data_IF_482290188618
#
_entry.id   IF_482290188618
#
_cell.length_a   1.000
_cell.length_b   1.000
_cell.length_c   1.000
_cell.angle_alpha   90.00
_cell.angle_beta   90.00
_cell.angle_gamma   90.00
#
_symmetry.space_group_name_H-M   'P 1'
#
loop_
_entity.id
_entity.type
_entity.pdbx_description
1 polymer ?
#
# COMPACT_ATOMS: atom_id res chain seq x y z
N UNK A 1 -8.97 13.37 10.05
CA UNK A 1 -7.99 11.87 9.58
C UNK A 1 -9.03 11.27 9.30
N UNK A 2 -8.37 10.64 8.35
CA UNK A 2 -9.14 10.14 7.03
C UNK A 2 -9.60 8.76 7.88
N UNK A 3 -8.14 7.61 7.71
CA UNK A 3 -8.32 6.40 8.32
C UNK A 3 -7.49 6.56 9.79
N UNK A 4 -7.77 5.34 11.25
CA UNK A 4 -7.03 5.14 11.61
C UNK A 4 -6.34 3.75 11.72
N UNK A 5 -5.26 3.47 12.10
CA UNK A 5 -4.46 2.50 12.08
C UNK A 5 -5.02 1.58 13.73
N UNK A 6 -4.92 0.14 13.66
CA UNK A 6 -5.62 -0.36 14.67
C UNK A 6 -4.79 -2.12 14.05
N UNK A 7 -4.91 -2.89 15.27
CA UNK A 7 -4.56 -4.35 15.14
C UNK A 7 -5.24 -5.36 14.24
N UNK A 8 -6.68 -4.85 14.01
CA UNK A 8 -7.60 -5.61 13.27
C UNK A 8 -6.81 -5.33 11.84
N UNK A 9 -6.13 -3.87 11.44
CA UNK A 9 -5.32 -4.25 10.05
C UNK A 9 -4.13 -5.01 9.91
N UNK A 10 -3.52 -5.26 11.14
CA UNK A 10 -2.21 -6.14 11.23
C UNK A 10 -2.19 -7.85 10.69
N UNK A 11 -1.64 -7.77 9.92
CA UNK A 11 -1.47 -9.18 8.77
C UNK A 11 -1.00 -10.06 9.52
N UNK A 12 0.69 -10.07 10.55
CA UNK A 12 1.12 -10.48 11.52
C UNK A 12 2.74 -10.45 10.69
N UNK A 13 2.92 -9.97 9.86
CA UNK A 13 4.22 -9.89 9.06
C UNK A 13 4.89 -8.47 9.17
N UNK A 14 5.35 -8.21 10.28
CA UNK A 14 6.84 -6.67 10.68
C UNK A 14 6.63 -5.66 9.22
N UNK A 15 7.81 -6.42 8.62
CA UNK A 15 7.72 -5.51 7.69
C UNK A 15 6.65 -5.25 6.85
N UNK A 16 5.44 -5.38 6.44
CA UNK A 16 4.35 -5.15 5.31
C UNK A 16 3.29 -4.63 6.10
N UNK A 17 3.06 -4.92 7.69
CA UNK A 17 2.25 -4.26 8.56
C UNK A 17 2.83 -2.59 8.98
N UNK A 18 4.20 -2.54 8.87
CA UNK A 18 4.62 -1.49 9.00
C UNK A 18 4.46 -0.47 7.69
N UNK A 19 4.93 -1.22 6.36
CA UNK A 19 4.11 -0.46 4.85
C UNK A 19 2.69 0.04 5.50
N UNK A 20 2.10 -0.77 5.78
CA UNK A 20 0.49 -0.22 6.13
C UNK A 20 0.09 0.57 6.71
N UNK A 21 0.90 0.77 8.02
CA UNK A 21 0.52 1.73 8.91
C UNK A 21 1.51 3.15 8.23
N UNK A 22 2.64 3.00 7.07
CA UNK A 22 3.12 4.20 6.80
C UNK A 22 2.21 4.60 5.74
N UNK A 23 1.41 3.96 4.81
CA UNK A 23 0.75 4.31 3.85
C UNK A 23 -0.71 4.87 4.60
N UNK A 24 -1.16 4.42 5.45
CA UNK A 24 -2.39 4.95 6.45
C UNK A 24 -1.70 6.56 6.80
N UNK A 25 -0.53 6.95 7.14
CA UNK A 25 0.21 7.80 7.67
C UNK A 25 -0.06 8.73 6.60
N UNK A 26 0.49 8.64 5.13
CA UNK A 26 0.59 9.11 4.13
C UNK A 26 -0.53 9.34 3.42
N UNK A 27 -1.89 8.51 3.68
CA UNK A 27 -3.42 9.00 2.96
C UNK A 27 -3.55 10.13 4.58
N UNK A 28 -3.25 9.76 5.54
CA UNK A 28 -4.12 11.15 6.42
C UNK A 28 -2.97 12.44 6.29
N UNK A 29 -2.00 12.62 5.88
CA UNK A 29 -1.15 13.79 5.31
C UNK A 29 -1.72 14.74 4.70
N UNK A 30 -1.83 13.32 3.85
CA UNK A 30 -2.55 14.35 2.21
C UNK A 30 -4.05 14.60 2.54
N UNK A 31 -5.01 13.90 3.22
CA UNK A 31 -6.22 14.35 3.89
C UNK A 31 -5.68 15.36 4.71
N UNK A 32 -5.25 15.88 5.30
CA UNK A 32 -4.60 17.05 6.08
C UNK A 32 -4.61 18.15 5.39
N UNK A 33 -3.64 18.02 4.55
CA UNK A 33 -3.20 18.91 3.43
C UNK A 33 -4.53 19.61 2.58
N UNK A 34 -5.44 18.83 1.76
CA UNK A 34 -6.58 18.92 1.20
C UNK A 34 -7.32 19.76 2.97
N UNK A 35 -7.43 19.52 3.77
CA UNK A 35 -8.61 19.82 4.61
C UNK A 35 -8.04 21.07 5.00
N UNK A 36 -7.02 21.34 5.11
CA UNK A 36 -6.87 22.99 5.49
C UNK A 36 -6.06 23.79 4.35
N UNK A 37 -6.93 23.01 3.13
CA UNK A 37 -6.66 23.81 2.11
C UNK A 37 -4.85 24.82 1.84
N UNK A 38 -4.00 23.51 1.58
CA UNK A 38 -2.66 23.71 1.41
C UNK A 38 -2.32 23.69 -0.10
N UNK A 39 -1.29 24.57 -0.64
CA UNK A 39 -1.66 25.09 -1.81
C UNK A 39 -1.08 24.26 -3.04
N UNK A 40 -1.52 24.40 -3.78
CA UNK A 40 -1.16 23.42 -4.94
C UNK A 40 0.10 22.37 -4.66
N UNK A 41 1.56 22.79 -4.68
CA UNK A 41 2.89 22.39 -4.76
C UNK A 41 2.67 21.54 -3.74
N UNK A 42 2.33 21.40 -2.34
CA UNK A 42 1.91 20.98 -1.57
C UNK A 42 1.23 19.65 -1.27
N UNK A 43 0.42 20.12 -1.95
CA UNK A 43 -0.53 19.02 -2.30
C UNK A 43 0.07 18.05 -3.50
N UNK A 44 0.36 18.57 -4.39
CA UNK A 44 1.28 17.33 -5.83
C UNK A 44 2.05 16.76 -4.88
N UNK A 45 3.09 16.93 -3.71
CA UNK A 45 4.18 16.27 -3.41
C UNK A 45 3.81 15.67 -2.48
N UNK A 46 2.69 15.86 -1.69
CA UNK A 46 1.80 14.75 -1.10
C UNK A 46 1.37 13.56 -1.56
N UNK A 47 0.62 13.76 -3.07
CA UNK A 47 0.53 12.81 -3.82
C UNK A 47 1.72 11.64 -4.46
N UNK A 48 2.52 13.13 -5.09
CA UNK A 48 4.06 12.16 -5.40
C UNK A 48 4.80 10.71 -4.31
N UNK A 49 4.39 11.51 -2.88
CA UNK A 49 5.26 10.38 -1.70
C UNK A 49 4.31 9.50 -1.68
N UNK A 50 2.99 9.44 -1.63
CA UNK A 50 2.02 8.36 -2.10
C UNK A 50 2.08 7.28 -2.99
N UNK A 51 2.33 7.86 -4.05
CA UNK A 51 2.44 7.00 -5.04
C UNK A 51 3.99 6.60 -5.42
N UNK A 52 4.82 6.84 -4.94
CA UNK A 52 6.04 6.72 -4.30
C UNK A 52 6.12 5.22 -3.77
N UNK A 53 5.44 5.74 -2.31
CA UNK A 53 5.58 4.50 -1.40
C UNK A 53 4.63 3.08 -1.92
N UNK A 54 3.56 2.86 -2.71
CA UNK A 54 2.99 2.33 -2.89
C UNK A 54 3.36 1.83 -3.52
N UNK A 55 4.03 2.06 -4.75
CA UNK A 55 5.56 1.62 -5.79
C UNK A 55 6.02 0.71 -4.74
N UNK A 56 6.82 1.07 -3.90
CA UNK A 56 7.89 0.54 -3.41
C UNK A 56 7.17 -0.38 -2.50
N UNK A 57 6.17 -0.66 -1.59
CA UNK A 57 5.36 -1.46 -0.79
C UNK A 57 4.90 -2.67 -2.11
N UNK A 58 4.39 -2.39 -3.07
CA UNK A 58 4.02 -3.37 -3.75
C UNK A 58 5.67 -4.44 -4.19
N UNK A 59 5.96 -3.67 -4.67
CA UNK A 59 7.54 -4.46 -5.03
C UNK A 59 7.90 -5.15 -3.59
N UNK A 60 7.48 -4.55 -2.67
CA UNK A 60 8.23 -5.81 -1.53
C UNK A 60 7.48 -6.04 -1.67
N UNK A 61 5.89 -5.90 -1.24
CA UNK A 61 5.23 -7.57 -1.54
C UNK A 61 4.82 -8.75 -2.65
N UNK A 62 5.22 -8.05 -3.79
CA UNK A 62 6.02 -9.22 -4.71
C UNK A 62 6.93 -9.89 -4.50
N UNK A 63 7.94 -9.32 -4.37
CA UNK A 63 8.77 -9.94 -3.45
C UNK A 63 8.20 -11.06 -2.82
N UNK A 64 8.21 -10.99 -1.45
CA UNK A 64 7.74 -11.90 -0.48
C UNK A 64 6.95 -12.95 -1.22
N UNK A 65 6.01 -12.59 -1.75
CA UNK A 65 5.17 -13.69 -1.93
C UNK A 65 5.48 -14.43 -3.77
N UNK A 66 6.08 -13.73 -4.00
CA UNK A 66 6.98 -14.63 -5.41
C UNK A 66 7.40 -15.99 -5.19
N UNK A 67 7.90 -15.91 -3.58
CA UNK A 67 8.44 -17.38 -3.42
C UNK A 67 7.10 -18.46 -2.74
N UNK A 68 6.03 -18.22 -2.46
CA UNK A 68 5.24 -18.90 -2.21
C UNK A 68 4.25 -19.17 -2.41
N UNK A 69 3.42 -20.18 -2.45
CA UNK A 69 2.72 -21.18 -3.13
C UNK A 69 1.22 -20.34 -2.92
N UNK A 70 0.87 -18.95 -2.82
CA UNK A 70 -0.80 -18.75 -3.10
C UNK A 70 -0.75 -18.93 -4.28
N UNK A 71 -2.03 -19.55 -4.52
CA UNK A 71 -2.70 -19.50 -5.62
C UNK A 71 -3.23 -18.07 -6.19
N UNK A 72 -3.38 -17.20 -5.40
CA UNK A 72 -3.25 -15.50 -5.60
C UNK A 72 -2.92 -14.80 -6.12
N UNK A 73 -1.18 -15.49 -6.45
CA UNK A 73 -0.55 -14.86 -6.64
C UNK A 73 -0.54 -13.49 -7.52
N UNK A 74 -1.03 -13.94 -8.95
CA UNK A 74 -1.35 -13.67 -10.25
C UNK A 74 -2.40 -12.83 -10.00
N UNK A 75 -3.85 -12.75 -9.37
CA UNK A 75 -4.54 -11.79 -9.30
C UNK A 75 -4.00 -10.78 -8.55
N UNK A 76 -3.43 -10.78 -7.25
CA UNK A 76 -2.50 -9.81 -6.03
C UNK A 76 -1.61 -8.98 -7.23
N UNK A 77 -0.68 -9.44 -7.56
CA UNK A 77 -0.27 -8.55 -8.75
C UNK A 77 -1.12 -7.65 -10.28
N UNK A 78 -2.04 -8.22 -10.52
CA UNK A 78 -2.65 -7.20 -11.25
C UNK A 78 -3.47 -6.36 -10.40
N UNK A 79 -4.15 -6.68 -8.98
CA UNK A 79 -4.29 -6.16 -8.62
C UNK A 79 -3.38 -4.32 -8.29
N UNK A 80 -2.35 -4.90 -7.85
CA UNK A 80 -1.57 -3.55 -7.66
C UNK A 80 -0.89 -2.82 -8.98
N UNK A 81 -1.07 -3.72 -10.31
CA UNK A 81 -0.60 -3.17 -11.46
C UNK A 81 -2.44 -2.14 -11.45
N UNK A 82 -3.53 -2.01 -11.49
CA UNK A 82 -4.45 -1.42 -11.84
C UNK A 82 -4.39 -0.19 -10.84
N UNK A 83 -3.85 -0.33 -9.60
CA UNK A 83 -4.06 0.66 -8.22
C UNK A 83 -3.02 1.76 -8.72
N UNK A 84 -1.46 1.17 -9.12
CA UNK A 84 -0.65 2.26 -9.38
C UNK A 84 -0.77 2.98 -10.38
N UNK A 85 -1.77 2.24 -11.52
CA UNK A 85 -1.49 3.21 -12.76
C UNK A 85 -3.22 4.08 -12.91
N UNK A 86 -4.13 3.73 -11.68
CA UNK A 86 -5.25 4.46 -10.67
C UNK A 86 -4.44 6.05 -10.06
N UNK A 87 -3.92 5.70 -9.28
CA UNK A 87 -3.04 6.98 -8.70
C UNK A 87 -2.28 7.39 -9.30
N UNK A 88 -1.38 7.04 -10.46
CA UNK A 88 -0.36 7.50 -11.40
C UNK A 88 -1.14 8.72 -12.35
N UNK A 89 -2.61 8.15 -12.85
CA UNK A 89 -3.08 8.69 -13.45
C UNK A 89 -3.67 9.91 -12.59
N UNK A 90 -3.88 10.39 -11.77
CA UNK A 90 -4.82 10.78 -10.19
C UNK A 90 -3.62 11.55 -10.24
N UNK A 91 -2.25 11.72 -9.97
CA UNK A 91 -0.85 12.38 -9.90
C UNK A 91 -1.07 13.84 -11.75
N UNK A 92 -0.72 12.85 -12.49
CA UNK A 92 -0.59 13.56 -13.75
C UNK A 92 -1.61 14.58 -14.12
N UNK A 93 -3.03 14.31 -13.52
CA UNK A 93 -4.33 15.00 -14.11
C UNK A 93 -4.04 16.46 -12.94
N UNK A 94 -3.85 16.02 -11.77
CA UNK A 94 -3.75 17.05 -10.45
C UNK A 94 -2.60 18.04 -11.67
N UNK A 95 -1.60 17.09 -11.82
CA UNK A 95 -0.51 18.32 -12.23
C UNK A 95 -0.69 19.28 -13.59
N UNK A 96 -1.03 18.52 -14.22
CA UNK A 96 -1.51 19.13 -15.42
C UNK A 96 -2.69 20.21 -15.43
N UNK A 97 -3.94 19.85 -15.21
CA UNK A 97 -5.09 20.47 -14.36
C UNK A 97 -5.39 20.16 -13.32
N UNK A 98 -5.26 21.05 -12.49
CA UNK A 98 -5.41 20.74 -10.56
C UNK A 98 -7.22 20.74 -10.66
N UNK A 99 -8.19 21.60 -11.09
CA UNK A 99 -9.51 21.80 -11.16
C UNK A 99 -10.16 20.74 -11.79
N UNK A 100 -9.88 19.59 -12.12
CA UNK A 100 -9.90 18.33 -13.08
C UNK A 100 -10.43 17.62 -12.23
N UNK A 101 -9.42 17.65 -11.28
CA UNK A 101 -9.49 16.53 -9.63
C UNK A 101 -10.44 16.87 -9.03
N UNK A 102 -11.27 16.05 -8.13
CA UNK A 102 -11.59 15.61 -6.67
C UNK A 102 -10.84 14.89 -5.83
N UNK A 103 -10.12 15.98 -5.39
CA UNK A 103 -9.12 15.11 -4.48
C UNK A 103 -10.00 14.28 -2.87
N UNK A 104 -11.02 14.94 -3.27
CA UNK A 104 -12.41 13.52 -1.68
C UNK A 104 -12.31 12.45 -2.46
N UNK A 105 -12.71 12.75 -3.88
CA UNK A 105 -12.80 10.90 -4.56
C UNK A 105 -11.16 10.15 -4.70
N UNK A 106 -9.90 10.72 -4.59
CA UNK A 106 -8.92 9.94 -4.40
C UNK A 106 -8.74 9.83 -3.27
N UNK A 107 -9.52 10.44 -1.94
CA UNK A 107 -9.33 10.29 -0.73
C UNK A 107 -10.05 9.09 -0.38
N UNK A 108 -11.47 8.96 -0.63
CA UNK A 108 -12.44 8.26 -0.42
C UNK A 108 -11.70 6.42 -1.17
N UNK A 109 -10.69 6.57 -2.34
CA UNK A 109 -10.40 5.64 -2.92
C UNK A 109 -9.41 5.02 -2.11
N UNK A 110 -8.60 6.05 -1.42
CA UNK A 110 -7.72 5.26 -0.82
C UNK A 110 -7.90 4.28 0.49
N UNK A 111 -8.82 4.91 1.02
CA UNK A 111 -9.47 4.54 2.05
C UNK A 111 -10.22 3.61 1.70
N UNK A 112 -11.19 3.44 1.19
CA UNK A 112 -11.97 2.14 0.77
C UNK A 112 -10.89 0.80 0.29
N UNK A 113 -9.62 0.87 -0.68
CA UNK A 113 -8.76 -0.02 -1.23
C UNK A 113 -7.77 -0.13 -0.06
N UNK A 114 -7.42 0.73 0.63
CA UNK A 114 -6.58 0.37 2.11
C UNK A 114 -7.33 -1.01 2.85
N UNK A 115 -8.21 -0.43 3.25
CA UNK A 115 -9.23 -1.92 4.04
C UNK A 115 -9.42 -2.87 3.47
N UNK A 116 -9.73 -2.68 2.21
CA UNK A 116 -10.11 -3.91 1.47
C UNK A 116 -8.80 -4.56 0.72
N UNK A 117 -7.27 -4.37 0.42
CA UNK A 117 -6.92 -4.68 0.24
C UNK A 117 -6.17 -5.22 1.12
N UNK A 118 -6.17 -4.50 2.51
CA UNK A 118 -5.32 -5.13 3.45
C UNK A 118 -6.24 -6.16 4.31
N UNK A 119 -7.47 -5.97 3.94
CA UNK A 119 -8.39 -6.72 4.66
C UNK A 119 -8.53 -8.38 3.87
N UNK A 120 -8.77 -7.91 2.38
CA UNK A 120 -8.51 -9.05 2.23
C UNK A 120 -8.02 -10.01 1.17
N UNK A 121 -6.90 -8.61 0.33
CA UNK A 121 -6.17 -9.69 -0.44
C UNK A 121 -4.72 -9.92 0.53
N UNK A 122 -4.13 -9.04 1.36
CA UNK A 122 -2.61 -9.05 2.36
C UNK A 122 -3.36 -10.09 3.34
N UNK A 123 -4.33 -10.24 3.49
CA UNK A 123 -4.17 -11.05 5.13
C UNK A 123 -4.56 -12.67 4.24
N UNK A 124 -5.20 -12.34 3.29
CA UNK A 124 -5.44 -13.87 2.40
C UNK A 124 -4.06 -14.77 1.88
N UNK A 125 -2.69 -13.90 1.66
CA UNK A 125 -1.52 -14.02 1.86
C UNK A 125 -0.68 -14.39 2.68
N UNK A 126 -0.88 -13.95 3.59
CA UNK A 126 -0.11 -13.52 4.83
C UNK A 126 1.10 -14.77 5.41
N UNK A 127 -0.67 -16.13 5.43
CA UNK A 127 0.11 -17.32 6.15
C UNK A 127 0.92 -17.99 5.27
N UNK A 128 0.79 -17.66 3.67
CA UNK A 128 1.76 -18.03 3.22
C UNK A 128 3.23 -17.07 3.40
N UNK A 129 3.19 -15.84 3.59
CA UNK A 129 4.43 -15.60 3.63
C UNK A 129 4.82 -15.66 4.90
N UNK A 130 4.12 -15.81 6.52
CA UNK A 130 5.12 -16.38 6.76
C UNK A 130 5.48 -17.66 7.07
N UNK A 131 4.85 -18.84 6.19
CA UNK A 131 5.14 -19.83 6.43
C UNK A 131 7.03 -20.23 5.38
N UNK A 132 6.84 -19.65 4.66
CA UNK A 132 8.11 -18.82 3.71
C UNK A 132 9.26 -18.69 4.60
N UNK A 133 9.29 -17.46 5.55
CA UNK A 133 9.87 -16.48 6.38
C UNK A 133 10.59 -17.84 7.18
N UNK A 134 9.40 -18.77 7.49
CA UNK A 134 9.91 -19.52 8.94
C UNK A 134 10.83 -20.67 8.14
N UNK A 135 10.22 -21.50 6.88
CA UNK A 135 11.29 -22.39 6.13
C UNK A 135 12.62 -21.75 5.73
N UNK A 136 12.39 -20.57 5.35
CA UNK A 136 13.94 -19.94 5.08
C UNK A 136 14.47 -19.92 6.64
N UNK A 137 14.27 -19.39 7.65
CA UNK A 137 15.02 -19.23 8.74
C UNK A 137 15.33 -20.59 9.36
N UNK A 138 14.77 -21.81 9.25
CA UNK A 138 15.17 -22.66 9.55
C UNK A 138 16.24 -24.02 8.75
N UNK A 139 16.14 -23.38 7.45
CA UNK A 139 17.09 -23.53 6.57
C UNK A 139 18.34 -23.13 6.97
N UNK A 140 18.60 -21.77 6.96
CA UNK A 140 19.65 -20.98 7.49
C UNK A 140 20.50 -21.19 8.71
N UNK A 141 19.28 -22.02 9.77
CA UNK A 141 19.74 -22.60 11.06
C UNK A 141 20.89 -23.92 10.55
N UNK A 142 20.10 -24.34 10.09
CA UNK A 142 20.70 -25.83 9.42
C UNK A 142 22.30 -25.55 8.12
N UNK A 143 22.00 -24.22 7.88
CA UNK A 143 23.49 -23.92 7.12
C UNK A 143 25.09 -23.92 8.10
N UNK A 144 24.19 -23.41 9.41
CA UNK A 144 25.42 -23.35 10.64
C UNK A 144 25.89 -24.40 11.13
N UNK A 145 25.40 -25.00 11.26
CA UNK A 145 25.50 -26.34 11.70
C UNK A 145 26.31 -27.54 10.80
#
# INVERSE_FOLDING_TARGET
>A
MLMQWSKALEIGHPVIDYDHQMLVNIANDLHHAVQTQQGHDAIAQSVKRLVQYIETHFAREEELFSNTRDPNVEKHTKNHRDIENMVRGFLTAFETDPASVDMNKLLNFMKEWLIKHIGKLDKGYASYVIKADKQSSLGQRQGFA
#
